data_IF_356535156659
#
_entry.id   IF_356535156659
#
_cell.length_a   1.000
_cell.length_b   1.000
_cell.length_c   1.000
_cell.angle_alpha   90.00
_cell.angle_beta   90.00
_cell.angle_gamma   90.00
#
_symmetry.space_group_name_H-M   'P 1'
#
loop_
_entity.id
_entity.type
_entity.pdbx_description
1 polymer ?
#
# COMPACT_ATOMS: atom_id res chain seq x y z
N UNK A 1 3.86 -11.95 10.93
CA UNK A 1 4.12 -11.50 10.07
C UNK A 1 4.44 -12.07 8.50
N UNK A 2 3.59 -12.31 7.50
CA UNK A 2 4.50 -12.91 6.84
C UNK A 2 5.07 -12.44 5.21
N UNK A 3 4.54 -10.82 4.53
CA UNK A 3 4.46 -9.98 3.87
C UNK A 3 5.84 -9.24 4.61
N UNK A 4 6.08 -8.39 5.72
CA UNK A 4 7.11 -7.39 6.51
C UNK A 4 7.51 -8.15 7.45
N UNK A 5 8.30 -8.62 7.54
CA UNK A 5 9.47 -8.91 9.04
C UNK A 5 9.43 -8.54 9.85
N UNK A 6 9.91 -7.10 9.68
CA UNK A 6 9.43 -5.78 10.41
C UNK A 6 8.73 -5.56 11.92
N UNK A 7 7.30 -6.54 11.17
CA UNK A 7 6.05 -6.41 11.60
C UNK A 7 6.06 -7.42 12.92
N UNK A 8 7.15 -8.08 13.32
CA UNK A 8 7.72 -8.98 14.09
C UNK A 8 7.93 -8.33 15.40
N UNK A 9 8.63 -7.37 15.15
CA UNK A 9 9.11 -6.59 15.98
C UNK A 9 8.67 -5.03 16.36
N UNK A 10 7.79 -4.72 15.68
CA UNK A 10 7.03 -3.45 15.75
C UNK A 10 5.74 -3.75 14.83
N UNK A 11 4.32 -4.06 15.89
CA UNK A 11 3.14 -4.18 15.38
C UNK A 11 2.75 -3.00 14.20
N UNK A 12 1.92 -3.74 13.58
CA UNK A 12 0.83 -2.79 12.75
C UNK A 12 0.04 -1.65 13.93
N UNK A 13 -0.34 -1.94 15.12
CA UNK A 13 -0.78 -1.70 15.80
C UNK A 13 0.23 -0.74 16.37
N UNK A 14 1.14 -0.98 16.77
CA UNK A 14 2.20 -0.09 17.35
C UNK A 14 2.51 1.40 16.35
N UNK A 15 2.35 1.28 15.05
CA UNK A 15 2.82 1.84 13.60
C UNK A 15 1.51 2.67 14.09
N UNK A 16 0.13 2.02 14.08
CA UNK A 16 -0.95 2.96 13.96
C UNK A 16 -1.11 4.11 15.41
N UNK A 17 -0.77 3.23 16.34
CA UNK A 17 -0.37 4.47 17.68
C UNK A 17 0.46 5.09 17.22
N UNK A 18 1.97 4.98 16.79
CA UNK A 18 2.89 5.89 16.86
C UNK A 18 2.04 7.34 15.26
N UNK A 19 1.24 6.86 14.38
CA UNK A 19 0.79 7.80 13.74
C UNK A 19 0.07 9.09 14.15
N UNK A 20 -1.51 8.37 15.76
CA UNK A 20 -1.64 9.52 16.01
C UNK A 20 -1.24 10.23 16.92
N UNK A 21 0.03 10.03 17.46
CA UNK A 21 1.01 10.64 17.72
C UNK A 21 1.28 11.66 17.51
N UNK A 22 1.41 11.37 16.13
CA UNK A 22 2.45 12.37 15.42
C UNK A 22 1.60 13.80 15.35
N UNK A 23 2.24 14.97 15.62
CA UNK A 23 1.56 16.76 15.59
C UNK A 23 1.89 16.74 13.98
N UNK A 24 1.13 16.47 13.02
CA UNK A 24 1.04 17.13 11.77
C UNK A 24 0.18 18.57 11.90
N UNK A 25 0.54 19.80 11.20
CA UNK A 25 0.02 20.57 10.45
C UNK A 25 -1.14 20.66 9.62
N UNK A 26 -2.40 21.14 10.29
CA UNK A 26 -3.29 21.26 9.59
C UNK A 26 -3.67 20.84 8.37
N UNK A 27 -2.52 20.98 7.44
CA UNK A 27 -2.54 20.63 5.74
C UNK A 27 -1.61 19.45 5.26
N UNK A 28 -1.00 19.02 6.19
CA UNK A 28 -0.22 18.18 5.92
C UNK A 28 -0.99 16.47 6.83
N UNK A 29 -0.50 15.20 5.94
CA UNK A 29 -1.58 13.74 5.90
C UNK A 29 0.02 12.75 6.15
N UNK A 30 -0.14 11.82 6.36
CA UNK A 30 0.62 10.75 6.34
C UNK A 30 0.21 9.98 4.86
N UNK A 31 1.22 9.71 4.11
CA UNK A 31 0.52 9.08 2.78
C UNK A 31 1.24 7.57 3.34
N UNK A 32 0.27 6.65 3.35
CA UNK A 32 0.39 4.81 3.40
C UNK A 32 0.63 4.57 1.99
N UNK A 33 1.80 4.02 2.00
CA UNK A 33 1.84 3.13 0.72
C UNK A 33 1.82 1.72 1.13
N UNK A 34 0.88 1.42 -0.04
CA UNK A 34 0.19 0.24 -0.10
C UNK A 34 0.37 -0.63 -0.97
N UNK A 35 1.40 -1.96 -1.35
CA UNK A 35 1.34 -2.78 -2.68
C UNK A 35 0.30 -3.66 -2.25
N UNK A 36 -0.01 -3.71 -3.76
CA UNK A 36 -1.04 -4.86 -3.52
C UNK A 36 -0.83 -5.99 -4.47
N UNK A 37 -0.91 -6.92 -4.07
CA UNK A 37 -0.27 -8.20 -4.30
C UNK A 37 -1.94 -9.51 -4.44
N UNK A 38 -1.98 -10.13 -5.64
CA UNK A 38 -2.89 -10.34 -6.16
C UNK A 38 -3.34 -11.56 -5.64
N UNK A 39 -4.40 -11.79 -4.61
CA UNK A 39 -4.91 -12.88 -4.45
C UNK A 39 -4.30 -12.98 -2.84
N UNK A 40 -3.75 -11.89 -2.59
CA UNK A 40 -2.62 -12.07 -1.12
C UNK A 40 -3.14 -10.89 -0.22
N UNK A 41 -3.22 -9.82 -0.80
CA UNK A 41 -4.35 -8.28 0.29
C UNK A 41 -4.83 -7.36 -0.34
N UNK A 42 -5.34 -8.08 -2.07
CA UNK A 42 -6.28 -7.28 -2.83
C UNK A 42 -7.44 -7.55 -2.48
N UNK A 43 -8.16 -7.99 -1.68
CA UNK A 43 -9.75 -8.67 -1.53
C UNK A 43 -10.35 -7.24 -1.06
N UNK A 44 -11.85 -7.03 -1.45
CA UNK A 44 -12.41 -6.26 -0.71
C UNK A 44 -12.68 -5.98 0.56
N UNK A 45 -12.79 -7.23 1.55
CA UNK A 45 -12.55 -7.18 2.83
C UNK A 45 -10.76 -6.88 3.36
N UNK A 46 -9.88 -6.92 2.74
CA UNK A 46 -9.13 -6.46 3.13
C UNK A 46 -9.09 -4.60 2.60
N UNK A 47 -9.35 -3.71 1.70
CA UNK A 47 -9.62 -2.75 1.52
C UNK A 47 -10.92 -2.13 2.81
N UNK A 48 -11.34 -2.53 3.58
CA UNK A 48 -12.56 -3.03 4.42
C UNK A 48 -11.80 -2.60 5.70
N UNK A 49 -10.69 -3.71 5.76
CA UNK A 49 -9.73 -3.79 6.71
C UNK A 49 -9.28 -2.59 7.28
N UNK A 50 -8.07 -2.12 6.22
CA UNK A 50 -7.73 -0.94 5.68
C UNK A 50 -7.96 0.31 6.38
N UNK A 51 -9.26 0.43 6.05
CA UNK A 51 -10.02 1.61 5.91
C UNK A 51 -10.29 1.43 7.79
N UNK A 52 -10.86 0.62 8.60
CA UNK A 52 -11.10 0.53 9.96
C UNK A 52 -9.87 0.99 10.41
N UNK A 53 -8.83 0.23 10.11
CA UNK A 53 -7.33 0.45 10.58
C UNK A 53 -7.02 2.11 10.60
N UNK A 54 -7.21 2.54 9.53
CA UNK A 54 -7.09 4.21 9.17
C UNK A 54 -7.89 4.99 10.27
N UNK A 55 -9.39 4.51 10.81
CA UNK A 55 -9.94 5.60 10.78
C UNK A 55 -9.40 6.28 12.50
N UNK A 56 -9.53 7.57 12.15
CA UNK A 56 -9.27 8.91 13.30
C UNK A 56 -7.65 8.92 12.97
N UNK A 57 -7.00 8.43 11.94
CA UNK A 57 -5.68 8.87 11.22
C UNK A 57 -6.06 10.27 10.38
N UNK A 58 -4.91 11.29 10.08
CA UNK A 58 -4.77 12.19 9.21
C UNK A 58 -3.88 11.38 8.08
N UNK A 59 -4.67 10.67 7.12
CA UNK A 59 -3.69 10.09 6.52
C UNK A 59 -4.20 10.31 4.93
N UNK A 60 -3.34 9.89 3.93
CA UNK A 60 -3.91 9.49 2.11
C UNK A 60 -3.44 8.33 1.69
N UNK A 61 -4.17 7.02 1.42
CA UNK A 61 -3.15 5.81 0.82
C UNK A 61 -2.88 6.22 -0.62
N UNK A 62 -2.00 5.63 -0.83
CA UNK A 62 -1.08 5.03 -2.30
C UNK A 62 -1.51 3.83 -2.04
N UNK A 63 -2.11 3.25 -3.51
CA UNK A 63 -2.11 2.26 -4.11
C UNK A 63 -1.13 1.64 -4.69
N UNK A 64 -0.21 0.74 -4.96
CA UNK A 64 0.82 0.41 -5.34
C UNK A 64 0.45 -1.27 -6.11
N UNK A 65 -0.05 -1.15 -6.95
CA UNK A 65 -0.06 -2.53 -7.56
C UNK A 65 1.04 -3.02 -8.45
N UNK A 66 1.30 -4.04 -7.85
CA UNK A 66 3.07 -4.77 -7.78
C UNK A 66 3.35 -4.62 -9.56
N UNK A 67 4.91 -4.81 -9.43
CA UNK A 67 5.45 -4.78 -11.04
C UNK A 67 5.85 -6.06 -10.64
N UNK A 68 5.63 -7.13 -11.47
CA UNK A 68 6.20 -8.64 -11.24
C UNK A 68 7.69 -8.30 -12.00
N UNK A 69 8.61 -9.10 -11.30
CA UNK A 69 10.10 -9.11 -12.03
C UNK A 69 10.53 -10.48 -12.04
N UNK A 70 11.52 -10.95 -12.87
CA UNK A 70 11.96 -12.81 -12.85
C UNK A 70 11.82 -13.01 -11.52
N UNK A 71 11.22 -14.03 -10.96
CA UNK A 71 11.35 -15.03 -9.81
C UNK A 71 10.60 -14.19 -8.76
N UNK A 72 9.76 -13.42 -9.19
CA UNK A 72 8.92 -13.01 -8.13
C UNK A 72 7.70 -14.18 -7.93
N UNK A 73 7.55 -14.23 -5.98
CA UNK A 73 6.35 -15.27 -5.88
C UNK A 73 5.12 -14.80 -6.17
N UNK A 74 5.10 -13.03 -6.48
CA UNK A 74 3.59 -12.55 -6.28
C UNK A 74 3.27 -12.12 -7.70
N UNK A 75 1.65 -12.09 -7.96
CA UNK A 75 1.16 -11.65 -9.31
C UNK A 75 0.89 -10.00 -9.18
N UNK A 76 0.41 -9.11 -10.14
CA UNK A 76 -0.02 -8.09 -10.45
C UNK A 76 -1.61 -8.02 -10.15
N UNK A 77 -2.37 -7.69 -9.43
CA UNK A 77 -3.87 -6.97 -9.46
C UNK A 77 -4.25 -7.17 -11.04
N UNK A 78 -5.71 -7.38 -10.87
CA UNK A 78 -6.30 -6.91 -11.76
C UNK A 78 -6.38 -5.44 -11.82
N UNK A 79 -6.57 -4.57 -12.95
CA UNK A 79 -6.96 -3.37 -13.13
C UNK A 79 -8.14 -2.83 -12.37
N UNK A 80 -9.70 -3.88 -12.76
CA UNK A 80 -10.77 -3.67 -12.28
C UNK A 80 -10.35 -3.98 -10.52
N UNK A 81 -9.97 -5.09 -10.22
CA UNK A 81 -9.71 -5.25 -9.02
C UNK A 81 -8.79 -3.61 -8.22
N UNK A 82 -8.00 -3.68 -8.50
CA UNK A 82 -7.52 -2.05 -8.09
C UNK A 82 -8.27 -0.81 -7.50
N UNK A 83 -9.51 -1.21 -9.16
CA UNK A 83 -10.31 0.42 -9.09
C UNK A 83 -11.28 -0.13 -8.14
N UNK A 84 -11.47 -1.39 -7.82
CA UNK A 84 -12.80 -1.96 -6.79
C UNK A 84 -12.03 -1.52 -5.48
N UNK A 85 -10.84 -2.11 -4.67
CA UNK A 85 -10.42 -1.69 -3.87
C UNK A 85 -10.08 -0.36 -3.60
N UNK A 86 -9.72 0.61 -4.44
CA UNK A 86 -9.83 1.88 -4.40
C UNK A 86 -11.32 2.69 -3.85
N UNK A 87 -12.19 1.96 -4.90
CA UNK A 87 -13.35 2.90 -4.48
C UNK A 87 -13.89 2.42 -3.10
N UNK A 88 -13.98 1.15 -2.84
CA UNK A 88 -13.96 1.28 -1.23
C UNK A 88 -13.54 2.10 -0.41
N UNK A 89 -12.05 2.16 -0.16
CA UNK A 89 -11.26 3.09 0.39
C UNK A 89 -11.90 5.04 0.31
N UNK A 90 -12.70 5.08 -1.17
CA UNK A 90 -12.90 6.69 -1.27
C UNK A 90 -14.24 6.59 -0.54
N UNK A 91 -15.15 5.64 -0.95
CA UNK A 91 -16.30 5.40 -0.10
C UNK A 91 -16.48 5.32 1.52
N UNK A 92 -15.30 5.41 1.89
CA UNK A 92 -15.18 5.22 3.46
C UNK A 92 -14.64 6.55 3.86
N UNK A 93 -14.54 7.41 3.13
CA UNK A 93 -14.03 9.14 2.84
C UNK A 93 -12.41 8.87 3.14
N UNK A 94 -11.71 7.99 2.76
CA UNK A 94 -10.18 8.33 2.61
C UNK A 94 -9.51 8.38 1.70
N UNK A 95 -9.01 9.38 1.10
CA UNK A 95 -8.05 9.56 -0.07
C UNK A 95 -7.27 8.65 -0.95
N UNK A 96 -7.60 8.13 -1.54
CA UNK A 96 -6.82 6.99 -2.21
C UNK A 96 -6.82 7.20 -3.62
N UNK A 97 -5.08 7.43 -4.13
CA UNK A 97 -5.00 7.07 -5.39
C UNK A 97 -3.93 5.86 -5.56
N UNK A 98 -4.47 5.60 -6.93
CA UNK A 98 -3.83 4.57 -7.80
C UNK A 98 -2.46 5.06 -8.38
N UNK A 99 -0.93 4.42 -7.78
CA UNK A 99 0.39 4.92 -8.59
C UNK A 99 0.39 4.31 -9.84
N UNK A 100 0.11 5.02 -10.92
CA UNK A 100 0.88 4.74 -12.26
C UNK A 100 1.98 3.98 -12.37
N UNK A 101 2.13 3.02 -12.99
CA UNK A 101 3.51 2.14 -13.01
C UNK A 101 4.03 2.90 -14.53
N UNK A 102 5.22 3.97 -14.26
CA UNK A 102 6.07 4.67 -15.22
C UNK A 102 7.25 3.89 -15.41
N UNK A 103 6.99 3.25 -16.34
CA UNK A 103 8.48 2.25 -16.91
C UNK A 103 8.41 0.86 -17.13
N UNK A 104 7.36 0.08 -17.22
CA UNK A 104 7.12 -1.20 -16.88
C UNK A 104 8.22 -1.49 -18.71
N UNK A 105 8.01 -0.66 -19.54
CA UNK A 105 8.57 -0.80 -20.76
C UNK A 105 10.23 -0.38 -20.57
N UNK A 106 10.94 -0.39 -19.88
CA UNK A 106 11.93 0.00 -19.50
C UNK A 106 12.64 -0.60 -18.30
N UNK A 107 11.87 -1.48 -17.48
CA UNK A 107 12.18 -2.21 -16.11
C UNK A 107 12.94 -1.00 -14.60
N UNK A 108 11.96 0.07 -15.08
CA UNK A 108 12.72 1.02 -14.16
C UNK A 108 11.44 1.43 -12.86
N UNK A 109 10.71 0.68 -12.66
CA UNK A 109 9.52 0.38 -11.92
C UNK A 109 10.17 0.68 -10.21
N UNK A 110 9.48 0.89 -9.16
CA UNK A 110 9.90 0.77 -8.04
C UNK A 110 9.74 -0.39 -7.50
N UNK A 111 10.73 -1.24 -6.56
CA UNK A 111 11.33 -2.40 -6.71
C UNK A 111 12.68 -3.14 -7.26
N UNK A 112 13.12 -2.11 -8.39
CA UNK A 112 13.84 -2.95 -9.48
C UNK A 112 14.81 -2.59 -9.70
N UNK A 113 15.39 -1.46 -8.75
CA UNK A 113 16.68 -1.02 -8.14
C UNK A 113 17.78 -2.32 -7.61
N UNK A 114 18.40 -2.94 -8.48
CA UNK A 114 18.86 -4.09 -8.40
C UNK A 114 20.49 -3.47 -8.53
N UNK A 115 21.09 -2.79 -7.41
CA UNK A 115 22.38 -2.07 -7.58
C UNK A 115 22.99 -3.68 -7.68
N UNK A 116 24.05 -4.22 -8.64
CA UNK A 116 24.92 -4.82 -9.04
C UNK A 116 25.43 -5.05 -7.15
N UNK A 117 25.42 -5.67 -6.34
CA UNK A 117 26.49 -6.21 -5.31
C UNK A 117 27.52 -6.88 -5.95
N UNK A 118 28.68 -6.16 -6.20
CA UNK A 118 30.20 -6.84 -6.28
C UNK A 118 30.42 -7.25 -4.66
#
# INVERSE_FOLDING_TARGET
SELMPINRRYSISDLVAACKELELPRRKRITLEVVLLAGVNDSLEDAAALARLCRGLRVKINLIPFNPFPGADYGRPSEERVVEFQNVLLSAGIHASVRASRGDDIRAACGQLAGRRD
#
